data_IF_179471272334
#
_entry.id   IF_179471272334
#
_cell.length_a   1.000
_cell.length_b   1.000
_cell.length_c   1.000
_cell.angle_alpha   90.00
_cell.angle_beta   90.00
_cell.angle_gamma   90.00
#
_symmetry.space_group_name_H-M   'P 1'
#
loop_
_entity.id
_entity.type
_entity.pdbx_description
1 polymer ?
#
# COMPACT_ATOMS: atom_id res chain seq x y z
N UNK A 1 -18.64 -5.51 18.38
CA UNK A 1 -18.26 -4.28 17.65
C UNK A 1 -17.43 -4.39 16.13
N UNK A 2 -17.73 -3.91 15.04
CA UNK A 2 -16.98 -4.37 13.62
C UNK A 2 -15.68 -3.20 13.68
N UNK A 3 -14.42 -3.90 13.40
CA UNK A 3 -13.78 -2.86 13.07
C UNK A 3 -12.87 -3.38 11.69
N UNK A 4 -12.66 -2.47 11.06
CA UNK A 4 -11.39 -2.58 9.66
C UNK A 4 -10.30 -2.41 9.97
N UNK A 5 -8.86 -3.38 9.92
CA UNK A 5 -7.78 -3.01 10.50
C UNK A 5 -6.68 -3.30 9.64
N UNK A 6 -5.82 -2.39 9.60
CA UNK A 6 -4.79 -2.82 8.69
C UNK A 6 -3.37 -3.41 9.36
N UNK A 7 -3.21 -4.36 8.02
CA UNK A 7 -2.79 -5.80 8.94
C UNK A 7 -1.03 -5.11 8.78
N UNK A 8 -0.61 -4.13 8.19
CA UNK A 8 0.78 -3.68 7.73
C UNK A 8 1.41 -4.18 6.14
N UNK A 9 2.01 -3.86 5.96
CA UNK A 9 2.72 -4.06 4.43
C UNK A 9 3.31 -5.64 4.71
N UNK A 10 3.63 -6.51 5.59
CA UNK A 10 3.78 -8.21 5.56
C UNK A 10 4.23 -8.39 6.76
N UNK A 11 5.66 -7.52 7.24
CA UNK A 11 6.36 -7.90 8.80
C UNK A 11 5.38 -7.99 10.10
N UNK A 12 5.38 -8.84 11.23
CA UNK A 12 4.08 -9.12 11.80
C UNK A 12 4.44 -7.85 12.57
N UNK A 13 5.69 -6.98 12.94
CA UNK A 13 5.82 -6.28 13.80
C UNK A 13 5.68 -4.81 12.91
N UNK A 14 4.76 -4.68 11.82
CA UNK A 14 4.47 -3.64 11.36
C UNK A 14 3.18 -3.29 11.83
N UNK A 15 2.42 -3.85 12.02
CA UNK A 15 1.16 -3.80 12.77
C UNK A 15 0.98 -2.75 13.70
N UNK A 16 0.17 -2.07 13.71
CA UNK A 16 0.06 -0.95 14.72
C UNK A 16 -0.31 -1.57 16.38
N UNK A 17 -0.31 -0.86 17.17
CA UNK A 17 -0.34 -1.29 18.75
C UNK A 17 -2.01 -1.63 18.60
N UNK A 18 -2.58 -0.52 18.02
CA UNK A 18 -3.95 -0.18 17.81
C UNK A 18 -4.63 -1.96 17.21
N UNK A 19 -4.16 -1.91 16.20
CA UNK A 19 -4.44 -3.43 15.61
C UNK A 19 -4.36 -4.90 16.14
N UNK A 20 -3.16 -4.51 16.64
CA UNK A 20 -2.48 -5.84 17.35
C UNK A 20 -3.24 -6.37 18.76
N UNK A 21 -3.65 -5.09 19.49
CA UNK A 21 -4.79 -5.00 20.59
C UNK A 21 -6.00 -5.91 20.23
N UNK A 22 -6.85 -5.21 18.97
CA UNK A 22 -8.05 -5.72 18.43
C UNK A 22 -8.06 -6.77 17.52
N UNK A 23 -6.96 -7.29 17.36
CA UNK A 23 -6.38 -9.10 17.04
C UNK A 23 -6.69 -9.82 18.40
N UNK A 24 -6.11 -9.13 19.00
CA UNK A 24 -5.99 -10.18 20.42
C UNK A 24 -7.42 -10.33 20.96
N UNK A 25 -8.11 -9.37 21.15
CA UNK A 25 -9.40 -9.05 21.66
C UNK A 25 -10.57 -9.61 20.47
N UNK A 26 -9.98 -9.91 19.47
CA UNK A 26 -10.86 -10.76 18.56
C UNK A 26 -11.46 -11.66 18.59
N UNK A 27 -13.01 -12.00 18.70
CA UNK A 27 -14.29 -13.19 18.43
C UNK A 27 -13.89 -13.91 17.06
N UNK A 28 -14.29 -12.68 16.19
CA UNK A 28 -14.20 -13.40 14.88
C UNK A 28 -13.22 -12.63 13.80
N UNK A 29 -11.92 -12.80 13.29
CA UNK A 29 -11.25 -12.35 12.16
C UNK A 29 -11.65 -12.55 10.71
N UNK A 30 -12.03 -11.75 9.91
CA UNK A 30 -12.24 -11.99 8.75
C UNK A 30 -10.81 -11.42 8.40
N UNK A 31 -10.32 -12.08 7.67
CA UNK A 31 -8.26 -11.64 6.57
C UNK A 31 -8.69 -11.78 4.89
N UNK A 32 -8.17 -10.61 4.61
CA UNK A 32 -8.23 -10.54 3.03
C UNK A 32 -7.14 -11.76 2.57
N UNK A 33 -7.35 -12.76 2.18
CA UNK A 33 -6.26 -13.85 2.01
C UNK A 33 -5.08 -13.30 1.79
N UNK A 34 -4.31 -14.32 1.08
CA UNK A 34 -2.40 -14.36 0.98
C UNK A 34 -1.79 -12.98 0.58
N UNK A 35 -2.29 -11.37 0.83
CA UNK A 35 -1.70 -10.48 1.37
C UNK A 35 -1.99 -10.38 2.49
N UNK A 36 -2.52 -11.36 3.72
CA UNK A 36 -2.40 -10.70 4.77
C UNK A 36 -0.92 -11.71 5.62
N UNK A 37 -0.28 -11.13 6.04
CA UNK A 37 0.67 -12.12 6.93
C UNK A 37 -0.38 -13.36 7.45
N UNK A 38 -0.13 -14.85 7.47
CA UNK A 38 -0.68 -15.30 8.69
C UNK A 38 -0.06 -15.45 10.23
N UNK A 39 1.04 -15.22 10.04
CA UNK A 39 1.59 -14.68 11.30
C UNK A 39 0.91 -14.44 13.03
N UNK A 40 0.07 -12.92 11.52
CA UNK A 40 -0.54 -12.26 12.66
C UNK A 40 -1.93 -12.91 13.00
N UNK A 41 -2.35 -14.05 13.07
CA UNK A 41 -3.21 -14.75 12.73
C UNK A 41 -2.92 -15.70 14.22
N UNK A 42 -1.65 -15.81 14.70
CA UNK A 42 -1.48 -16.50 15.85
C UNK A 42 -1.34 -15.58 17.00
N UNK A 43 -1.47 -14.27 16.99
CA UNK A 43 -2.28 -13.38 17.79
C UNK A 43 -3.29 -13.42 18.23
N UNK A 44 -4.44 -14.10 17.24
CA UNK A 44 -5.97 -14.30 17.91
C UNK A 44 -6.36 -15.33 19.33
N UNK A 45 -7.62 -15.08 20.18
CA UNK A 45 -7.77 -15.88 20.79
C UNK A 45 -7.55 -17.31 20.60
N UNK A 46 -7.62 -18.40 21.14
CA UNK A 46 -7.53 -19.61 20.59
C UNK A 46 -9.02 -20.16 20.43
N UNK A 47 -10.26 -19.31 20.49
CA UNK A 47 -11.21 -19.74 20.11
C UNK A 47 -12.12 -18.69 19.20
N UNK A 48 -11.17 -17.56 18.75
CA UNK A 48 -11.13 -16.79 17.77
C UNK A 48 -11.73 -17.59 16.35
N UNK A 49 -12.61 -17.39 15.62
CA UNK A 49 -13.15 -17.68 14.32
C UNK A 49 -12.58 -17.13 13.26
N UNK A 50 -11.79 -17.77 12.42
CA UNK A 50 -10.91 -16.97 11.48
C UNK A 50 -11.50 -17.56 10.19
N UNK A 51 -11.77 -16.33 9.30
CA UNK A 51 -12.59 -16.70 7.67
C UNK A 51 -11.37 -16.18 6.73
N UNK A 52 -11.01 -16.80 5.60
CA UNK A 52 -10.49 -15.94 4.76
C UNK A 52 -11.62 -15.66 3.37
N UNK A 53 -11.58 -14.32 3.25
CA UNK A 53 -12.74 -13.78 2.21
C UNK A 53 -12.07 -13.97 0.96
N UNK A 54 -10.84 -14.19 0.64
CA UNK A 54 -10.66 -14.48 -0.67
C UNK A 54 -11.47 -15.37 -1.90
N UNK A 55 -12.17 -16.27 -0.05
CA UNK A 55 -13.49 -17.77 -0.67
C UNK A 55 -14.36 -17.51 -0.81
N UNK A 56 -14.92 -16.09 -0.28
CA UNK A 56 -15.91 -15.34 -0.36
C UNK A 56 -16.62 -14.70 -0.74
N UNK A 57 -17.95 -14.43 -0.95
CA UNK A 57 -18.39 -12.87 -1.70
C UNK A 57 -18.58 -11.92 -0.31
N UNK A 58 -19.31 -10.61 -1.11
CA UNK A 58 -19.65 -9.51 -0.14
C UNK A 58 -20.64 -10.14 0.99
N UNK A 59 -21.65 -10.50 0.08
CA UNK A 59 -22.99 -11.05 1.05
C UNK A 59 -22.27 -12.38 2.00
N UNK A 60 -21.75 -12.78 2.14
CA UNK A 60 -20.72 -14.09 2.75
C UNK A 60 -20.28 -13.28 4.21
N UNK A 61 -19.21 -12.24 3.38
CA UNK A 61 -18.55 -11.50 4.42
C UNK A 61 -19.90 -10.92 5.33
N UNK A 62 -21.03 -10.02 4.81
CA UNK A 62 -21.34 -9.50 5.49
C UNK A 62 -22.29 -10.37 6.14
N UNK A 63 -22.79 -11.27 5.87
CA UNK A 63 -23.41 -12.64 6.65
C UNK A 63 -22.70 -12.73 8.11
N UNK A 64 -21.46 -13.09 8.09
CA UNK A 64 -20.71 -13.08 9.06
C UNK A 64 -20.46 -12.26 10.26
N UNK A 65 -20.44 -10.59 9.64
CA UNK A 65 -20.35 -9.51 10.44
C UNK A 65 -21.81 -9.31 11.29
N UNK A 66 -22.88 -9.55 10.26
CA UNK A 66 -23.81 -9.22 10.95
C UNK A 66 -24.81 -9.97 12.02
N UNK A 67 -23.98 -10.99 11.65
CA UNK A 67 -24.33 -12.48 12.53
C UNK A 67 -23.57 -12.31 13.97
N UNK A 68 -21.99 -12.29 14.03
CA UNK A 68 -21.20 -11.95 14.90
C UNK A 68 -21.98 -10.70 15.55
N UNK A 69 -22.33 -9.28 14.80
CA UNK A 69 -22.52 -8.67 15.87
C UNK A 69 -24.17 -8.60 16.38
N UNK A 70 -25.32 -9.28 16.04
CA UNK A 70 -25.99 -9.78 16.89
C UNK A 70 -25.72 -10.86 17.90
N UNK A 71 -24.70 -11.45 17.77
CA UNK A 71 -23.96 -12.54 19.10
C UNK A 71 -23.61 -11.69 20.26
N UNK A 72 -23.26 -10.07 20.29
CA UNK A 72 -22.19 -9.25 20.38
C UNK A 72 -20.92 -9.52 20.70
N UNK A 73 -20.28 -10.22 19.62
CA UNK A 73 -18.90 -10.46 19.56
C UNK A 73 -18.33 -9.51 18.69
N UNK A 74 -16.38 -9.25 19.43
CA UNK A 74 -15.84 -8.17 18.59
C UNK A 74 -14.81 -8.97 17.31
N UNK A 75 -15.36 -7.87 16.29
CA UNK A 75 -14.96 -8.48 15.08
C UNK A 75 -14.06 -7.55 13.96
N UNK A 76 -13.19 -8.32 13.72
CA UNK A 76 -11.98 -7.77 13.18
C UNK A 76 -12.07 -7.75 11.33
N UNK A 77 -12.11 -7.07 10.89
CA UNK A 77 -11.63 -7.17 9.40
C UNK A 77 -10.12 -6.92 9.25
N UNK A 78 -9.66 -7.57 8.78
CA UNK A 78 -8.08 -7.46 8.20
C UNK A 78 -7.82 -7.53 7.01
N UNK A 79 -7.46 -6.02 6.95
CA UNK A 79 -6.55 -5.81 5.35
C UNK A 79 -5.24 -5.50 5.25
N UNK A 80 -4.67 -5.91 3.82
CA UNK A 80 -3.34 -5.65 4.02
C UNK A 80 -2.86 -4.41 3.67
N UNK A 81 -1.71 -3.65 4.41
CA UNK A 81 -1.47 -2.51 4.13
C UNK A 81 -2.97 -1.41 5.47
N UNK A 82 -2.78 -0.80 4.48
CA UNK A 82 -3.74 0.23 4.97
C UNK A 82 -5.50 -0.16 4.61
N UNK A 83 -5.96 0.15 5.14
CA UNK A 83 -7.45 -0.71 4.14
C UNK A 83 -8.13 0.76 2.82
N UNK A 84 -7.14 2.13 3.35
CA UNK A 84 -8.18 3.39 2.94
C UNK A 84 -7.49 3.16 1.31
N UNK A 85 -6.40 2.44 1.13
CA UNK A 85 -6.22 1.71 -0.35
C UNK A 85 -5.85 0.89 -1.04
N UNK A 86 -7.10 0.95 -2.25
CA UNK A 86 -7.68 -0.71 -2.89
C UNK A 86 -8.23 -1.79 -1.79
N UNK A 87 -8.72 -1.34 -0.55
CA UNK A 87 -9.17 -2.15 0.34
C UNK A 87 -10.76 -3.01 -0.08
N UNK A 88 -11.24 -2.11 -0.55
CA UNK A 88 -12.99 -2.26 -1.24
C UNK A 88 -13.38 -2.31 0.28
N UNK A 89 -12.96 -1.63 1.14
CA UNK A 89 -14.61 -1.92 2.48
C UNK A 89 -15.51 -0.93 2.08
N UNK A 90 -15.21 -0.11 1.32
CA UNK A 90 -16.67 1.11 1.16
C UNK A 90 -18.03 0.26 1.22
N UNK A 91 -17.98 -0.67 0.06
CA UNK A 91 -19.08 -1.32 -0.01
C UNK A 91 -20.04 -1.96 1.22
N UNK A 92 -18.90 -2.80 1.96
CA UNK A 92 -18.84 -3.24 3.44
C UNK A 92 -19.79 -1.87 4.10
N UNK A 93 -19.04 -0.98 4.35
CA UNK A 93 -19.27 0.11 5.06
C UNK A 93 -20.50 0.71 5.31
N UNK A 94 -21.47 0.38 3.45
CA UNK A 94 -22.41 1.73 3.11
C UNK A 94 -23.29 0.13 3.31
N UNK A 95 -23.03 -1.45 3.52
CA UNK A 95 -24.12 -2.20 3.61
C UNK A 95 -24.48 -2.18 5.14
N UNK A 96 -23.29 -1.79 6.03
CA UNK A 96 -23.58 -2.05 7.63
C UNK A 96 -24.02 -0.78 7.94
N UNK A 97 -23.87 0.61 7.58
CA UNK A 97 -24.72 1.64 7.69
C UNK A 97 -26.35 1.70 7.19
N UNK A 98 -26.72 1.05 6.37
CA UNK A 98 -27.89 0.47 5.79
C UNK A 98 -28.63 -0.33 6.55
N UNK A 99 -27.71 -1.03 7.82
CA UNK A 99 -28.19 -1.72 8.72
C UNK A 99 -28.43 -1.65 9.94
N UNK A 100 -27.82 -0.24 10.24
CA UNK A 100 -27.60 0.74 11.04
C UNK A 100 -26.98 -0.18 12.26
N UNK A 101 -25.92 -1.00 11.58
CA UNK A 101 -24.75 -1.65 12.64
C UNK A 101 -23.36 -0.58 12.33
N UNK A 102 -22.72 0.17 13.86
CA UNK A 102 -21.65 0.41 14.01
C UNK A 102 -20.58 0.00 13.83
N UNK A 103 -19.70 0.45 13.16
CA UNK A 103 -18.23 0.42 12.95
C UNK A 103 -17.03 1.31 12.69
N UNK A 104 -16.01 1.19 13.35
CA UNK A 104 -14.34 1.43 13.07
C UNK A 104 -13.74 1.50 12.09
N UNK A 105 -12.78 2.15 12.36
CA UNK A 105 -11.63 2.07 10.88
C UNK A 105 -10.39 2.44 11.93
N UNK A 106 -9.25 1.13 11.99
CA UNK A 106 -7.93 1.37 12.59
C UNK A 106 -7.08 1.39 11.46
N UNK A 107 -6.37 2.97 10.95
CA UNK A 107 -5.29 2.50 9.83
C UNK A 107 -3.49 1.79 10.31
N UNK A 108 -3.51 0.84 9.07
CA UNK A 108 -2.49 0.25 9.06
C UNK A 108 -1.33 1.14 8.41
N UNK A 109 -0.27 0.75 7.99
CA UNK A 109 1.08 0.67 7.85
C UNK A 109 0.78 0.43 6.14
N UNK A 110 0.57 1.53 4.79
CA UNK A 110 0.76 0.97 3.77
C UNK A 110 1.58 0.51 2.99
N UNK A 111 1.68 -0.33 2.34
CA UNK A 111 2.66 -1.38 1.45
C UNK A 111 3.61 -0.19 0.63
N UNK A 112 2.96 0.82 0.58
CA UNK A 112 4.13 1.66 -0.50
C UNK A 112 5.28 2.18 0.70
N UNK A 113 4.86 2.42 1.69
CA UNK A 113 5.71 3.21 2.61
C UNK A 113 6.74 2.43 3.16
N UNK A 114 6.48 0.77 3.43
CA UNK A 114 6.68 -0.56 3.25
C UNK A 114 8.02 -0.80 2.07
N UNK A 115 7.44 -0.11 0.59
CA UNK A 115 8.59 -0.19 0.05
C UNK A 115 9.42 0.55 -0.44
N UNK A 116 9.28 1.92 0.41
CA UNK A 116 9.81 3.20 0.82
C UNK A 116 11.43 3.04 1.40
N UNK A 117 10.67 1.55 2.66
CA UNK A 117 11.85 1.51 3.51
C UNK A 117 12.74 0.17 3.12
N UNK A 118 12.20 -0.64 2.12
CA UNK A 118 13.37 -1.24 1.31
C UNK A 118 13.79 -0.90 0.74
N UNK A 119 13.66 0.72 0.09
CA UNK A 119 14.48 0.99 -0.94
C UNK A 119 15.65 2.32 -0.51
N UNK A 120 15.68 2.29 0.54
CA UNK A 120 15.68 3.26 1.57
C UNK A 120 15.51 4.89 0.94
N UNK A 121 14.35 5.04 0.32
CA UNK A 121 14.13 6.24 -0.15
C UNK A 121 13.02 7.44 0.38
N UNK A 122 13.05 8.16 0.21
CA UNK A 122 12.14 9.28 0.57
C UNK A 122 11.35 9.67 -1.01
N UNK A 123 10.12 10.20 -1.15
CA UNK A 123 9.41 9.77 -2.17
C UNK A 123 9.35 11.20 -2.43
N UNK A 124 9.77 12.57 -1.45
CA UNK A 124 9.95 13.61 -1.78
C UNK A 124 11.11 14.46 -1.82
N UNK A 125 11.94 14.85 -2.29
CA UNK A 125 13.12 15.23 -2.60
C UNK A 125 12.95 16.49 -3.34
N UNK A 126 13.93 17.74 -2.68
CA UNK A 126 13.97 18.76 -2.69
C UNK A 126 14.87 19.34 -4.55
N UNK A 127 14.37 19.75 -5.39
CA UNK A 127 14.68 20.06 -6.79
C UNK A 127 14.53 18.73 -7.31
N UNK A 128 13.75 17.55 -7.33
CA UNK A 128 13.22 16.31 -7.64
C UNK A 128 11.47 16.31 -7.62
N UNK A 129 11.27 16.02 -6.81
CA UNK A 129 9.74 15.46 -6.95
C UNK A 129 9.24 15.99 -5.38
N UNK A 130 8.09 16.68 -5.27
CA UNK A 130 7.71 16.88 -4.00
C UNK A 130 6.00 16.26 -4.03
N UNK A 131 5.77 15.10 -5.06
CA UNK A 131 4.56 14.59 -5.05
C UNK A 131 4.46 12.91 -5.45
N UNK A 132 3.99 12.48 -4.75
CA UNK A 132 3.64 11.16 -4.71
C UNK A 132 2.43 10.78 -5.53
N UNK A 133 2.33 10.09 -6.71
CA UNK A 133 1.13 9.44 -7.14
C UNK A 133 0.56 8.48 -6.66
N UNK A 134 -0.29 7.64 -6.44
CA UNK A 134 -0.57 6.77 -5.78
C UNK A 134 -1.41 5.95 -6.74
N UNK A 135 -0.86 5.18 -7.88
CA UNK A 135 -2.06 4.73 -8.74
C UNK A 135 -2.04 3.33 -9.32
N UNK A 136 -2.72 2.83 -10.08
CA UNK A 136 -2.24 1.22 -10.74
C UNK A 136 -2.65 1.64 -12.31
N UNK A 137 -2.40 0.59 -13.22
CA UNK A 137 -3.22 -0.03 -14.37
C UNK A 137 -4.36 0.02 -14.64
N UNK A 138 -5.04 0.36 -15.56
CA UNK A 138 -6.42 0.13 -16.04
C UNK A 138 -5.90 -1.86 -16.54
N UNK A 139 -6.60 -2.98 -15.53
CA UNK A 139 -7.04 -4.06 -16.03
C UNK A 139 -8.40 -4.48 -15.95
N UNK A 140 -8.83 -5.55 -15.69
CA UNK A 140 -9.91 -6.08 -15.18
C UNK A 140 -10.74 -5.18 -14.97
N UNK A 141 -10.82 -4.11 -13.79
CA UNK A 141 -11.81 -2.83 -13.43
C UNK A 141 -11.18 -1.65 -14.25
N UNK A 142 -11.65 -1.03 -14.75
CA UNK A 142 -11.51 0.67 -15.12
C UNK A 142 -10.36 1.34 -14.21
N UNK A 143 -10.00 2.20 -15.03
CA UNK A 143 -9.57 3.48 -14.19
C UNK A 143 -10.40 4.34 -15.24
N UNK A 144 -10.50 6.00 -14.19
CA UNK A 144 -11.05 6.77 -15.37
C UNK A 144 -10.25 7.52 -15.90
N UNK A 145 -10.37 8.04 -17.24
CA UNK A 145 -9.15 8.25 -18.56
C UNK A 145 -8.57 9.36 -17.98
N UNK A 146 -9.11 10.48 -17.31
CA UNK A 146 -7.84 11.70 -16.33
C UNK A 146 -6.87 11.54 -15.55
N UNK A 147 -7.05 9.36 -15.29
CA UNK A 147 -6.37 8.78 -14.05
C UNK A 147 -5.27 8.06 -14.88
N UNK A 148 -5.33 7.98 -16.12
CA UNK A 148 -4.67 6.98 -17.06
C UNK A 148 -3.33 7.00 -16.29
N UNK A 149 -2.09 6.42 -16.45
CA UNK A 149 -1.08 5.92 -16.77
C UNK A 149 -0.14 7.53 -17.02
N UNK A 150 -0.77 7.42 -18.45
CA UNK A 150 -0.46 8.76 -19.16
C UNK A 150 -0.29 9.69 -18.53
N UNK A 151 -1.85 9.77 -18.23
CA UNK A 151 -1.84 11.37 -17.73
C UNK A 151 -1.16 11.41 -16.61
N UNK A 152 -1.24 10.50 -15.35
CA UNK A 152 -0.32 11.46 -14.34
C UNK A 152 1.12 11.21 -14.74
N UNK A 153 1.53 9.95 -15.29
CA UNK A 153 2.78 10.52 -15.81
C UNK A 153 3.32 11.97 -16.64
N UNK A 154 2.97 12.56 -16.86
CA UNK A 154 3.16 14.04 -17.84
C UNK A 154 3.26 14.91 -16.45
N UNK A 155 3.32 15.03 -15.44
CA UNK A 155 3.55 15.29 -14.00
C UNK A 155 5.30 15.23 -13.79
N UNK A 156 5.96 13.83 -14.37
CA UNK A 156 6.81 12.99 -13.56
C UNK A 156 7.25 13.37 -11.98
N UNK A 157 6.39 13.35 -11.56
CA UNK A 157 6.49 13.39 -10.26
C UNK A 157 7.04 12.01 -9.67
N UNK A 158 6.69 11.49 -8.58
CA UNK A 158 7.08 10.14 -7.89
C UNK A 158 5.86 9.37 -8.37
N UNK A 159 6.20 8.36 -8.48
CA UNK A 159 4.78 7.36 -8.83
C UNK A 159 4.99 6.19 -8.47
N UNK A 160 4.82 5.45 -7.32
CA UNK A 160 4.00 4.39 -6.91
C UNK A 160 2.57 3.65 -7.66
N UNK A 161 3.17 2.32 -8.05
CA UNK A 161 1.90 1.47 -8.67
C UNK A 161 1.72 0.61 -8.21
N UNK A 162 0.29 0.28 -7.61
CA UNK A 162 -0.25 -0.60 -6.89
C UNK A 162 -1.08 -2.02 -7.88
N UNK A 163 -1.12 -3.29 -7.86
CA UNK A 163 -1.61 -4.40 -8.99
C UNK A 163 -1.25 -4.31 -10.17
N UNK A 164 -0.06 -3.74 -10.75
CA UNK A 164 0.27 -3.73 -11.80
C UNK A 164 1.52 -4.42 -12.50
N UNK A 165 1.56 -5.37 -11.26
CA UNK A 165 2.88 -6.10 -12.07
C UNK A 165 2.62 -7.26 -12.96
N UNK A 166 1.47 -7.69 -13.10
CA UNK A 166 1.47 -8.53 -14.70
C UNK A 166 0.85 -7.72 -15.99
N UNK A 167 1.40 -6.63 -16.04
CA UNK A 167 1.30 -5.38 -16.94
C UNK A 167 2.36 -4.60 -17.43
N UNK A 168 3.46 -5.13 -16.96
CA UNK A 168 4.69 -4.46 -16.87
C UNK A 168 5.16 -3.52 -18.71
N UNK A 169 5.04 -4.13 -19.37
CA UNK A 169 5.34 -4.07 -20.47
C UNK A 169 4.73 -2.72 -21.23
N UNK A 170 3.06 -3.23 -20.85
CA UNK A 170 2.04 -2.46 -20.73
C UNK A 170 2.05 -0.50 -20.67
N UNK A 171 2.72 -1.00 -18.88
CA UNK A 171 2.98 0.15 -17.86
C UNK A 171 4.33 0.81 -18.25
N UNK A 172 5.55 0.41 -18.82
CA UNK A 172 6.63 1.30 -19.40
C UNK A 172 5.95 2.01 -20.98
N UNK A 173 5.46 1.56 -21.62
CA UNK A 173 4.78 1.94 -22.60
C UNK A 173 3.85 3.22 -22.11
N UNK A 174 2.97 3.07 -21.47
CA UNK A 174 1.94 4.42 -20.92
C UNK A 174 3.21 5.30 -20.27
N UNK A 175 4.03 5.12 -19.35
CA UNK A 175 4.72 5.90 -18.99
C UNK A 175 5.49 6.93 -19.72
N UNK A 176 6.47 6.09 -21.01
CA UNK A 176 7.04 6.64 -21.47
C UNK A 176 6.02 7.61 -22.68
N UNK A 177 4.96 7.25 -23.07
CA UNK A 177 3.66 7.72 -23.52
C UNK A 177 3.34 8.75 -23.14
N UNK A 178 3.28 9.23 -21.26
CA UNK A 178 2.77 9.91 -20.69
C UNK A 178 4.38 11.13 -20.52
N UNK A 179 5.84 10.96 -20.63
CA UNK A 179 6.89 11.40 -20.97
C UNK A 179 7.95 11.26 -19.99
N UNK A 180 7.90 10.09 -19.24
CA UNK A 180 8.73 9.57 -18.57
C UNK A 180 10.00 9.14 -19.77
N UNK A 181 11.51 9.12 -19.43
CA UNK A 181 12.45 8.80 -20.32
C UNK A 181 12.60 6.97 -19.95
N UNK A 182 12.96 6.22 -20.84
CA UNK A 182 13.23 4.97 -20.82
C UNK A 182 14.39 4.56 -19.91
N UNK A 183 15.38 5.35 -19.70
CA UNK A 183 16.36 5.53 -18.34
C UNK A 183 15.54 6.08 -17.40
N UNK A 184 14.73 6.37 -16.97
CA UNK A 184 13.92 6.91 -15.81
C UNK A 184 14.21 5.60 -14.90
N UNK A 185 14.71 6.38 -13.25
CA UNK A 185 15.03 4.90 -12.43
C UNK A 185 13.58 4.65 -12.35
N UNK A 186 13.88 3.12 -11.68
CA UNK A 186 12.06 2.58 -11.47
C UNK A 186 12.72 1.08 -10.63
N UNK A 187 12.22 1.10 -9.43
CA UNK A 187 12.16 -0.45 -8.79
C UNK A 187 11.04 -1.05 -9.00
N UNK A 188 11.49 -2.01 -8.50
CA UNK A 188 10.27 -3.69 -8.23
C UNK A 188 10.51 -3.69 -6.76
N UNK A 189 9.68 -3.48 -6.41
CA UNK A 189 9.63 -4.39 -4.46
C UNK A 189 8.62 -5.41 -4.52
N UNK A 190 9.03 -6.05 -4.59
CA UNK A 190 8.00 -7.86 -4.09
C UNK A 190 8.67 -7.99 -2.25
N UNK A 191 6.76 -8.17 -2.13
CA UNK A 191 6.64 -8.93 -1.05
C UNK A 191 7.23 -7.89 0.03
N UNK A 192 7.05 -6.45 -0.28
CA UNK A 192 7.95 -5.67 1.03
C UNK A 192 7.72 -5.94 2.45
N UNK A 193 8.67 -5.63 3.08
CA UNK A 193 9.09 -6.05 4.75
C UNK A 193 8.86 -7.90 4.71
N UNK A 194 8.29 -8.45 3.99
CA UNK A 194 8.01 -9.96 4.19
C UNK A 194 9.82 -10.43 4.30
N UNK A 195 9.74 -11.79 4.86
CA UNK A 195 11.08 -12.78 4.50
C UNK A 195 11.38 -12.46 3.57
N UNK A 196 10.70 -13.10 2.01
CA UNK A 196 11.27 -13.08 0.88
C UNK A 196 11.15 -11.82 0.12
N UNK A 197 11.41 -10.91 1.07
CA UNK A 197 11.53 -8.81 0.45
C UNK A 197 12.80 -9.43 -0.56
N UNK A 198 12.22 -8.74 -1.82
CA UNK A 198 13.35 -8.42 -2.81
C UNK A 198 13.15 -7.07 -3.73
N UNK A 199 14.32 -6.55 -3.61
CA UNK A 199 14.29 -5.26 -4.19
C UNK A 199 14.92 -5.30 -5.38
N UNK A 200 14.34 -4.83 -6.47
CA UNK A 200 14.65 -5.08 -8.21
C UNK A 200 15.25 -3.80 -8.43
N UNK A 201 16.36 -3.10 -8.47
CA UNK A 201 16.67 -1.60 -9.29
C UNK A 201 16.50 -1.72 -10.70
N UNK A 202 15.59 -1.36 -11.82
CA UNK A 202 16.19 -0.98 -13.12
C UNK A 202 15.41 0.44 -13.77
N UNK A 203 15.06 0.60 -14.85
CA UNK A 203 14.80 1.92 -15.53
C UNK A 203 13.10 1.43 -16.16
N UNK A 204 12.28 2.58 -16.12
CA UNK A 204 11.43 2.16 -16.92
C UNK A 204 11.19 1.72 -18.04
N UNK A 205 12.21 1.63 -19.39
CA UNK A 205 12.40 0.96 -20.01
C UNK A 205 12.54 -0.63 -19.89
N UNK A 206 13.39 -0.93 -18.97
CA UNK A 206 13.47 -2.50 -18.03
C UNK A 206 12.79 -2.99 -17.18
N UNK A 207 11.93 -2.24 -16.96
CA UNK A 207 10.63 -3.16 -15.44
C UNK A 207 9.98 -4.63 -16.37
N UNK A 208 9.78 -4.57 -17.45
CA UNK A 208 9.41 -5.92 -17.88
C UNK A 208 10.39 -6.72 -17.99
N UNK A 209 11.83 -7.02 -18.59
CA UNK A 209 12.56 -8.00 -18.47
C UNK A 209 13.12 -7.97 -17.20
N UNK A 210 13.25 -7.51 -16.54
CA UNK A 210 13.66 -7.08 -14.68
C UNK A 210 12.65 -8.45 -14.14
N UNK A 211 11.44 -8.04 -14.00
CA UNK A 211 10.08 -8.60 -13.63
C UNK A 211 10.56 -9.77 -14.48
N UNK A 212 10.81 -10.52 -15.40
CA UNK A 212 10.88 -11.67 -15.92
C UNK A 212 12.21 -12.83 -15.51
N UNK A 213 13.06 -11.87 -15.69
CA UNK A 213 14.30 -12.60 -15.18
C UNK A 213 14.46 -13.00 -13.48
N UNK A 214 13.83 -12.13 -12.36
CA UNK A 214 13.87 -12.27 -11.29
C UNK A 214 12.24 -13.29 -11.33
N UNK A 215 11.38 -13.61 -11.92
CA UNK A 215 10.22 -14.94 -12.02
C UNK A 215 9.36 -13.52 -11.14
N UNK A 216 9.14 -12.50 -11.18
CA UNK A 216 8.28 -11.54 -10.36
C UNK A 216 6.67 -11.41 -11.41
N UNK A 217 5.75 -12.33 -10.91
CA UNK A 217 4.18 -11.70 -11.58
C UNK A 217 3.26 -11.06 -11.04
N UNK A 218 3.41 -11.21 -9.50
CA UNK A 218 2.18 -10.52 -8.43
C UNK A 218 3.33 -9.95 -7.16
N UNK A 219 2.54 -9.07 -6.30
CA UNK A 219 2.59 -9.07 -5.16
C UNK A 219 4.15 -8.08 -4.70
N UNK A 220 4.15 -7.45 -6.05
CA UNK A 220 5.30 -6.51 -6.00
C UNK A 220 4.38 -5.17 -6.51
N UNK A 221 5.22 -3.41 -5.62
CA UNK A 221 4.41 -2.09 -5.48
C UNK A 221 5.83 -2.05 -7.20
N UNK A 222 5.41 -1.12 -8.02
CA UNK A 222 6.60 -0.42 -9.10
C UNK A 222 6.78 1.03 -8.23
N UNK A 223 8.02 1.61 -7.85
CA UNK A 223 8.24 2.82 -7.87
C UNK A 223 8.84 3.52 -9.08
N UNK A 224 8.53 4.55 -9.41
CA UNK A 224 8.96 5.42 -10.56
C UNK A 224 9.87 6.76 -10.59
N UNK A 225 10.59 7.16 -10.44
CA UNK A 225 10.99 8.58 -10.20
C UNK A 225 12.55 8.87 -9.99
N UNK A 226 12.83 10.47 -10.33
CA UNK A 226 14.29 10.52 -10.08
C UNK A 226 14.69 10.56 -8.49
N UNK A 227 13.60 10.32 -7.64
CA UNK A 227 14.03 9.94 -6.53
C UNK A 227 14.56 8.91 -5.89
N UNK A 228 14.41 7.84 -6.76
CA UNK A 228 15.15 6.64 -7.02
C UNK A 228 17.29 6.98 -7.00
N UNK A 229 17.33 8.17 -7.57
CA UNK A 229 18.88 8.88 -8.08
C UNK A 229 19.58 9.23 -6.38
N UNK A 230 21.10 8.99 -6.32
CA UNK A 230 21.54 9.84 -5.51
C UNK A 230 21.63 11.22 -5.31
N UNK A 231 21.22 11.80 -6.34
CA UNK A 231 22.09 13.04 -6.09
C UNK A 231 20.25 14.33 -6.25
N UNK A 232 20.32 14.75 -5.02
CA UNK A 232 19.15 15.53 -4.77
C UNK A 232 19.68 16.68 -4.34
N UNK A 233 19.35 17.87 -4.20
CA UNK A 233 19.67 19.05 -3.03
C UNK A 233 19.34 18.71 -1.58
N UNK A 234 19.92 19.40 -0.92
CA UNK A 234 19.51 19.42 0.34
C UNK A 234 18.54 20.37 0.83
N UNK A 235 18.03 19.63 2.22
CA UNK A 235 16.17 20.24 2.52
C UNK A 235 17.17 21.88 3.07
N UNK A 236 16.50 22.66 3.00
CA UNK A 236 16.83 23.92 3.36
C UNK A 236 16.56 23.93 5.24
N UNK A 237 15.70 22.96 6.01
CA UNK A 237 15.64 22.89 7.05
C UNK A 237 16.60 22.74 7.79
N UNK A 238 17.83 21.65 6.88
CA UNK A 238 19.12 21.40 8.22
C UNK A 238 20.48 22.37 7.57
N UNK A 239 19.57 23.57 6.22
CA UNK A 239 20.86 24.52 6.81
C UNK A 239 20.92 25.66 7.53
N UNK A 240 22.43 25.75 7.72
CA UNK A 240 22.40 26.38 9.20
C UNK A 240 22.69 27.68 9.04
N UNK A 241 22.37 28.58 7.93
CA UNK A 241 21.97 29.60 7.44
C UNK A 241 20.72 29.79 7.60
N UNK A 242 19.76 28.60 7.26
CA UNK A 242 17.96 29.32 7.64
C UNK A 242 17.99 28.98 8.79
N UNK A 243 17.08 30.42 8.90
CA UNK A 243 15.99 30.25 10.25
C UNK A 243 14.67 29.44 10.36
N UNK A 244 14.19 28.95 10.98
CA UNK A 244 13.02 27.84 11.21
C UNK A 244 12.38 28.82 12.89
N UNK A 245 11.23 28.55 12.78
CA UNK A 245 10.52 28.53 14.39
C UNK A 245 11.40 28.32 15.61
N UNK A 246 12.09 27.11 14.89
CA UNK A 246 12.95 26.43 16.73
C UNK A 246 14.45 26.96 16.69
N UNK A 247 14.71 27.47 15.35
CA UNK A 247 16.10 27.53 15.00
C UNK A 247 16.67 29.28 14.55
N UNK A 248 17.20 29.73 14.93
CA UNK A 248 18.04 30.99 14.50
C UNK A 248 18.58 30.59 13.33
N UNK A 249 19.07 31.04 11.94
CA UNK A 249 19.81 31.00 11.20
C UNK A 249 21.60 31.51 11.56
N UNK A 250 22.67 30.98 11.25
CA UNK A 250 23.57 31.34 12.08
C UNK A 250 24.47 32.15 10.47
N UNK A 251 24.62 33.29 10.37
CA UNK A 251 25.51 34.31 9.50
C UNK A 251 26.85 33.29 9.03
N UNK A 252 26.82 32.81 7.61
CA UNK A 252 28.15 31.93 7.14
C UNK A 252 29.18 32.90 6.55
#
# INVERSE_FOLDING_TARGET
MITFVGAGPGAEDLITVRGQRLLKEADIVIYAGSLVNPGLLKLCKEKCEIYNSAKMTLEEVLEVMVKGHGDGKEIVRLHTGDPCLYGAIREQMDELKKLEIPYEDCPGVSSFCGAAAALKAEYTLPGISQSVVITRMAGRTPVPEKESIRSFAAHQATMVLFLSTGMLEKLSEELVAGGYQEETPAAIVYKATWPEEKVMHCTVGTLAETAEREKVTKTALIVVGNVLNTEYERSKLYDPAFTTEFRKGKEV
#
